data_IF_719899806187
#
_entry.id   IF_719899806187
#
_cell.length_a   1.000
_cell.length_b   1.000
_cell.length_c   1.000
_cell.angle_alpha   90.00
_cell.angle_beta   90.00
_cell.angle_gamma   90.00
#
_symmetry.space_group_name_H-M   'P 1'
#
loop_
_entity.id
_entity.type
_entity.pdbx_description
1 polymer ?
#
# COMPACT_ATOMS: atom_id res chain seq x y z
N UNK A 1 -19.04 -28.42 -17.96
CA UNK A 1 -20.20 -27.36 -16.85
C UNK A 1 -18.78 -26.71 -16.19
N UNK A 2 -17.99 -25.66 -16.22
CA UNK A 2 -16.60 -25.21 -15.53
C UNK A 2 -17.11 -24.79 -14.24
N UNK A 3 -15.99 -24.89 -13.59
CA UNK A 3 -15.77 -24.26 -12.07
C UNK A 3 -15.21 -23.32 -12.89
N UNK A 4 -15.68 -21.63 -12.51
CA UNK A 4 -14.52 -20.40 -12.99
C UNK A 4 -13.09 -20.88 -12.09
N UNK A 5 -11.28 -20.62 -12.67
CA UNK A 5 -11.19 -20.38 -11.82
C UNK A 5 -10.73 -19.44 -10.77
N UNK A 6 -10.65 -19.11 -9.27
CA UNK A 6 -10.72 -18.00 -8.62
C UNK A 6 -9.48 -17.28 -8.76
N UNK A 7 -9.08 -16.83 -9.11
CA UNK A 7 -8.10 -15.86 -9.83
C UNK A 7 -7.23 -15.15 -8.59
N UNK A 8 -6.37 -15.66 -7.54
CA UNK A 8 -5.83 -15.22 -7.17
C UNK A 8 -4.77 -14.30 -6.76
N UNK A 9 -5.51 -13.19 -7.66
CA UNK A 9 -4.66 -12.13 -7.32
C UNK A 9 -4.36 -11.33 -6.10
N UNK A 10 -4.55 -11.94 -4.94
CA UNK A 10 -4.14 -12.00 -3.41
C UNK A 10 -3.06 -10.56 -3.43
N UNK A 11 -2.74 -9.57 -4.12
CA UNK A 11 -2.10 -8.02 -3.65
C UNK A 11 -2.14 -7.57 -2.52
N UNK A 12 -1.60 -7.73 -1.22
CA UNK A 12 -0.96 -6.75 -0.57
C UNK A 12 -0.30 -6.02 -0.77
N UNK A 13 -0.93 -5.34 -1.65
CA UNK A 13 -1.59 -3.48 -1.85
C UNK A 13 -2.66 -3.25 -2.91
N UNK A 14 -3.64 -3.34 -2.66
CA UNK A 14 -4.58 -1.85 -1.46
C UNK A 14 -4.01 -0.40 -2.31
N UNK A 15 -5.01 -0.35 -3.23
CA UNK A 15 -5.37 1.23 -3.99
C UNK A 15 -5.41 1.58 -5.50
N UNK A 16 -6.31 1.84 -6.24
CA UNK A 16 -7.30 2.66 -6.74
C UNK A 16 -7.72 2.60 -8.42
N UNK A 17 -8.73 2.09 -8.92
CA UNK A 17 -9.84 2.55 -9.89
C UNK A 17 -8.96 2.73 -11.70
N UNK A 18 -9.91 3.12 -12.58
CA UNK A 18 -10.07 4.21 -13.80
C UNK A 18 -10.68 5.21 -13.82
N UNK A 19 -11.04 5.91 -14.96
CA UNK A 19 -11.64 7.20 -14.86
C UNK A 19 -12.33 6.95 -16.07
N UNK A 20 -13.15 7.97 -16.23
CA UNK A 20 -14.06 8.45 -17.96
C UNK A 20 -14.29 9.88 -17.98
N UNK A 21 -14.44 10.51 -19.07
CA UNK A 21 -13.60 11.99 -19.63
C UNK A 21 -14.62 12.75 -19.77
N UNK A 22 -14.39 13.60 -19.12
CA UNK A 22 -15.33 15.16 -19.25
C UNK A 22 -14.53 16.62 -20.11
N UNK A 23 -15.38 17.46 -20.83
CA UNK A 23 -14.54 18.51 -21.73
C UNK A 23 -13.98 19.88 -20.11
N UNK A 24 -13.14 20.72 -20.70
CA UNK A 24 -12.91 21.90 -20.25
C UNK A 24 -13.46 23.24 -19.64
N UNK A 25 -13.70 23.12 -18.45
CA UNK A 25 -14.33 24.60 -18.29
C UNK A 25 -12.63 25.40 -17.34
N UNK A 26 -13.41 26.42 -17.44
CA UNK A 26 -11.87 27.25 -16.74
C UNK A 26 -11.22 27.26 -15.12
N UNK A 27 -10.25 27.02 -15.65
CA UNK A 27 -9.71 27.06 -14.30
C UNK A 27 -9.14 27.64 -13.55
N UNK A 28 -10.02 28.15 -12.29
CA UNK A 28 -9.23 28.96 -11.11
C UNK A 28 -7.81 28.96 -10.82
N UNK A 29 -7.23 30.32 -10.59
CA UNK A 29 -5.53 29.92 -9.80
C UNK A 29 -5.79 28.35 -8.73
N UNK A 30 -4.81 27.73 -8.75
CA UNK A 30 -4.94 26.70 -8.22
C UNK A 30 -4.15 27.42 -6.58
N UNK A 31 -5.37 26.77 -5.36
CA UNK A 31 -4.64 27.02 -4.37
C UNK A 31 -3.55 26.24 -3.59
N UNK A 32 -2.72 26.64 -3.04
CA UNK A 32 -1.57 25.33 -2.63
C UNK A 32 -2.37 24.59 -1.72
N UNK A 33 -1.88 22.77 -2.12
CA UNK A 33 -2.48 22.14 -1.89
C UNK A 33 -2.12 21.87 -0.22
N UNK A 34 -3.20 21.61 0.27
CA UNK A 34 -3.35 21.86 1.57
C UNK A 34 -2.72 20.56 2.80
N UNK A 35 -1.74 21.18 3.14
CA UNK A 35 -0.73 20.18 4.16
C UNK A 35 -1.31 19.69 5.32
N UNK A 36 -1.22 18.03 5.55
CA UNK A 36 -1.44 17.67 6.77
C UNK A 36 -0.02 17.35 7.83
N UNK A 37 -0.40 18.40 8.66
CA UNK A 37 0.62 18.32 9.70
C UNK A 37 0.37 17.15 10.49
N UNK A 38 2.08 16.52 10.56
CA UNK A 38 1.94 15.64 11.94
C UNK A 38 1.42 14.52 11.18
N UNK A 39 2.16 14.33 9.82
CA UNK A 39 0.97 13.40 9.09
C UNK A 39 1.96 11.49 9.27
N UNK A 40 2.43 11.31 10.05
CA UNK A 40 3.22 10.47 10.51
C UNK A 40 2.28 9.61 11.97
N UNK A 41 1.49 10.33 12.37
CA UNK A 41 0.08 10.10 13.94
C UNK A 41 -0.95 9.57 12.82
N UNK A 42 -1.25 9.34 11.64
CA UNK A 42 -1.87 8.79 10.81
C UNK A 42 -1.48 7.20 11.12
N UNK A 43 -0.30 6.80 10.96
CA UNK A 43 -0.10 5.64 10.90
C UNK A 43 0.81 5.19 12.44
N UNK A 44 0.49 4.66 13.24
CA UNK A 44 0.51 4.12 14.60
C UNK A 44 0.93 2.60 14.56
N UNK A 45 2.42 2.57 14.78
CA UNK A 45 3.21 1.22 14.20
C UNK A 45 4.09 0.43 15.99
N UNK A 46 3.29 1.32 16.76
CA UNK A 46 3.91 0.69 18.14
C UNK A 46 3.35 -1.10 18.69
N UNK A 47 5.10 -1.56 18.76
CA UNK A 47 4.52 -3.15 19.06
C UNK A 47 3.30 -2.91 19.63
N UNK A 48 3.12 -4.10 19.95
CA UNK A 48 1.53 -4.73 20.44
C UNK A 48 0.29 -4.16 20.36
N UNK A 49 0.37 -3.03 19.29
CA UNK A 49 -0.96 -2.42 19.42
C UNK A 49 -2.14 -3.32 17.70
N UNK A 50 -3.31 -3.23 17.90
CA UNK A 50 -3.88 -4.08 17.39
C UNK A 50 -5.37 -3.69 16.96
N UNK A 51 -5.73 -4.22 15.79
CA UNK A 51 -6.86 -3.88 15.34
C UNK A 51 -7.99 -4.72 14.96
N UNK A 52 -9.10 -4.99 14.60
CA UNK A 52 -10.15 -6.04 14.65
C UNK A 52 -10.83 -5.27 13.68
N UNK A 53 -10.96 -5.89 12.67
CA UNK A 53 -12.07 -5.72 11.65
C UNK A 53 -13.14 -6.64 11.19
N UNK A 54 -14.14 -6.06 10.86
CA UNK A 54 -15.09 -7.09 9.91
C UNK A 54 -14.96 -6.99 8.85
N UNK A 55 -14.36 -8.00 7.86
CA UNK A 55 -14.87 -8.27 6.33
C UNK A 55 -15.66 -8.36 5.47
N UNK A 56 -15.74 -7.79 4.12
CA UNK A 56 -16.86 -8.29 3.63
C UNK A 56 -16.42 -8.82 2.11
N UNK A 57 -16.86 -9.77 1.44
CA UNK A 57 -16.08 -10.06 -0.12
C UNK A 57 -17.34 -10.38 -1.09
N UNK A 58 -17.25 -9.70 -1.80
CA UNK A 58 -18.12 -10.29 -3.12
C UNK A 58 -16.99 -10.10 -4.51
N UNK A 59 -17.94 -11.67 -4.95
CA UNK A 59 -16.79 -12.03 -6.27
C UNK A 59 -17.87 -12.16 -7.13
N UNK A 60 -18.21 -11.64 -8.45
CA UNK A 60 -18.84 -12.17 -9.33
C UNK A 60 -18.76 -11.42 -11.00
N UNK A 61 -19.18 -11.82 -12.12
CA UNK A 61 -19.76 -11.26 -13.43
C UNK A 61 -21.00 -10.09 -13.24
N UNK A 62 -20.55 -8.92 -12.58
CA UNK A 62 -21.17 -7.78 -12.48
C UNK A 62 -22.77 -7.97 -11.87
N UNK A 63 -23.12 -9.26 -11.28
CA UNK A 63 -24.07 -9.42 -10.21
C UNK A 63 -23.91 -9.95 -8.90
N UNK A 64 -24.38 -9.82 -8.06
CA UNK A 64 -23.83 -10.01 -6.73
C UNK A 64 -25.11 -11.18 -6.32
N UNK A 65 -24.18 -12.39 -5.94
CA UNK A 65 -25.05 -14.16 -5.89
C UNK A 65 -24.90 -14.21 -4.54
N UNK A 66 -23.82 -13.50 -3.56
CA UNK A 66 -23.32 -14.22 -2.40
C UNK A 66 -22.32 -12.58 -1.65
N UNK A 67 -22.22 -12.18 -0.50
CA UNK A 67 -22.06 -11.57 0.19
C UNK A 67 -21.09 -12.59 1.28
N UNK A 68 -19.84 -12.52 1.51
CA UNK A 68 -18.88 -13.51 2.42
C UNK A 68 -18.39 -12.46 3.37
N UNK A 69 -18.52 -12.94 4.35
CA UNK A 69 -18.34 -12.01 5.68
C UNK A 69 -17.30 -12.84 6.06
N UNK A 70 -16.08 -12.11 6.64
CA UNK A 70 -14.65 -12.98 7.71
C UNK A 70 -14.72 -11.87 8.15
N UNK A 71 -13.48 -11.92 9.20
CA UNK A 71 -12.98 -10.94 10.20
C UNK A 71 -11.55 -11.25 9.89
N UNK A 72 -10.63 -10.08 10.44
CA UNK A 72 -9.42 -9.88 10.22
C UNK A 72 -8.68 -9.39 11.24
N UNK A 73 -7.97 -9.17 12.06
CA UNK A 73 -7.12 -9.06 13.17
C UNK A 73 -5.53 -8.52 13.18
N UNK A 74 -5.36 -7.46 12.44
CA UNK A 74 -3.94 -6.88 12.19
C UNK A 74 -3.31 -6.43 13.67
N UNK A 75 -2.17 -6.64 13.81
CA UNK A 75 -1.27 -6.91 15.09
C UNK A 75 0.28 -6.28 14.65
N UNK A 76 1.15 -5.22 15.65
CA UNK A 76 2.41 -5.19 15.28
C UNK A 76 2.95 -6.10 16.14
N UNK A 77 3.86 -6.80 15.48
CA UNK A 77 3.92 -8.39 16.28
C UNK A 77 5.44 -7.49 16.57
N UNK A 78 6.35 -7.00 15.90
CA UNK A 78 7.36 -6.17 16.21
C UNK A 78 8.61 -5.85 14.85
N UNK A 79 9.64 -6.20 14.92
CA UNK A 79 10.44 -5.63 13.74
C UNK A 79 11.25 -7.21 13.36
N UNK A 80 11.83 -6.82 12.26
CA UNK A 80 12.10 -8.01 10.95
C UNK A 80 13.85 -7.04 10.43
N UNK A 81 14.25 -7.71 10.13
CA UNK A 81 15.55 -6.79 9.06
C UNK A 81 15.65 -7.88 7.58
N UNK A 82 15.11 -6.90 6.73
CA UNK A 82 15.07 -7.07 5.52
C UNK A 82 16.27 -6.52 4.57
N UNK A 83 16.90 -7.60 4.07
CA UNK A 83 18.10 -6.58 3.36
C UNK A 83 18.73 -5.95 3.88
N UNK A 84 18.85 -5.56 4.52
CA UNK A 84 19.85 -4.53 5.46
C UNK A 84 19.03 -3.35 6.49
N UNK A 85 17.78 -3.73 5.96
CA UNK A 85 16.70 -2.86 6.44
C UNK A 85 15.61 -2.95 7.36
N UNK A 86 15.87 -2.54 8.59
CA UNK A 86 14.66 -2.48 9.67
C UNK A 86 13.20 -1.93 8.79
N UNK A 87 12.25 -3.33 9.56
CA UNK A 87 11.08 -3.17 9.31
C UNK A 87 10.11 -3.47 10.57
N UNK A 88 9.00 -2.64 10.37
CA UNK A 88 7.82 -3.15 11.55
C UNK A 88 7.22 -4.57 10.58
N UNK A 89 6.93 -5.30 11.36
CA UNK A 89 5.86 -6.74 11.02
C UNK A 89 4.35 -6.61 11.63
N UNK A 90 3.51 -6.24 10.75
CA UNK A 90 2.21 -6.51 11.22
C UNK A 90 2.10 -8.23 11.00
N UNK A 91 1.65 -8.62 11.78
CA UNK A 91 0.73 -10.13 11.32
C UNK A 91 -0.69 -9.51 11.05
N UNK A 92 -1.51 -10.16 10.54
CA UNK A 92 -2.95 -9.87 10.03
C UNK A 92 -3.33 -11.42 9.88
N UNK A 93 -4.38 -11.50 10.51
CA UNK A 93 -5.27 -13.09 10.55
C UNK A 93 -5.28 -13.58 9.24
N UNK A 94 -6.31 -12.99 8.65
CA UNK A 94 -7.36 -13.38 7.68
C UNK A 94 -7.63 -12.11 6.72
N UNK A 95 -6.53 -11.11 6.27
CA UNK A 95 -6.96 -9.77 5.58
C UNK A 95 -7.50 -10.17 4.23
N UNK A 96 -8.17 -9.19 3.60
CA UNK A 96 -8.83 -9.69 2.12
C UNK A 96 -9.62 -11.00 2.30
N UNK A 97 -9.70 -11.67 3.24
CA UNK A 97 -10.20 -12.84 3.05
C UNK A 97 -8.99 -14.20 2.55
N UNK A 98 -8.01 -13.85 2.80
CA UNK A 98 -6.50 -14.40 1.78
C UNK A 98 -5.97 -15.37 2.64
N UNK A 99 -6.48 -15.60 4.53
CA UNK A 99 -5.74 -16.30 5.09
C UNK A 99 -4.15 -15.86 5.66
N UNK A 100 -4.21 -16.04 6.55
CA UNK A 100 -2.61 -15.43 7.66
C UNK A 100 -1.68 -15.05 6.69
N UNK A 101 -1.06 -13.82 7.09
CA UNK A 101 0.62 -13.15 6.36
C UNK A 101 1.25 -11.95 6.99
N UNK A 102 2.00 -12.00 7.20
CA UNK A 102 2.82 -10.82 7.85
C UNK A 102 3.52 -10.32 6.61
N UNK A 103 3.19 -8.93 7.19
CA UNK A 103 3.08 -7.42 5.90
C UNK A 103 4.25 -6.78 6.96
N UNK A 104 5.14 -5.95 6.11
CA UNK A 104 6.68 -5.14 6.29
C UNK A 104 6.35 -4.44 5.64
N UNK A 105 6.29 -3.28 6.69
CA UNK A 105 6.54 -1.28 6.81
C UNK A 105 7.88 -1.01 7.04
N UNK A 106 8.04 0.07 6.74
CA UNK A 106 9.26 1.03 6.89
C UNK A 106 8.84 2.39 7.53
N UNK A 107 8.36 2.79 8.23
CA UNK A 107 8.22 4.22 8.61
C UNK A 107 9.67 5.33 8.84
N UNK A 108 9.77 6.32 8.08
CA UNK A 108 10.41 7.82 8.17
C UNK A 108 9.84 8.99 7.98
N UNK A 109 10.55 9.96 7.94
CA UNK A 109 10.61 11.08 7.85
C UNK A 109 10.18 11.86 6.66
N UNK A 110 10.42 10.74 5.75
CA UNK A 110 10.02 11.09 4.16
C UNK A 110 8.83 10.25 3.73
N UNK A 111 7.81 9.48 4.35
CA UNK A 111 6.68 8.68 4.57
C UNK A 111 6.68 7.26 5.37
N UNK A 112 6.57 6.82 4.50
CA UNK A 112 5.86 4.90 4.54
C UNK A 112 6.43 4.17 3.21
N UNK A 113 6.96 3.15 3.44
CA UNK A 113 7.53 2.22 1.99
C UNK A 113 7.36 0.57 2.64
N UNK A 114 6.49 0.09 2.07
CA UNK A 114 5.76 -1.63 1.62
C UNK A 114 7.26 -2.26 1.17
N UNK A 115 7.70 -3.45 1.65
CA UNK A 115 9.13 -4.19 1.56
C UNK A 115 8.19 -5.71 0.86
N UNK A 116 6.81 -5.91 0.77
CA UNK A 116 6.79 -6.98 1.05
C UNK A 116 6.02 -7.69 2.00
N UNK A 117 5.05 -9.18 1.82
CA UNK A 117 4.27 -10.01 2.81
C UNK A 117 5.05 -11.18 2.34
N UNK A 118 4.55 -12.17 3.46
CA UNK A 118 4.83 -13.48 3.38
C UNK A 118 3.50 -14.40 4.23
N UNK A 119 3.08 -15.02 3.77
CA UNK A 119 3.41 -15.16 2.30
C UNK A 119 3.26 -14.02 1.21
N UNK A 120 3.56 -13.53 0.06
CA UNK A 120 3.55 -13.12 -0.74
C UNK A 120 3.44 -13.22 -2.56
N UNK A 121 2.99 -12.12 -3.17
CA UNK A 121 2.79 -13.41 -4.60
C UNK A 121 4.43 -12.99 -5.70
N UNK A 122 4.28 -14.14 -6.45
CA UNK A 122 5.39 -13.75 -7.48
C UNK A 122 5.39 -12.69 -7.92
N UNK A 123 4.55 -11.78 -8.23
CA UNK A 123 3.81 -10.81 -9.15
C UNK A 123 4.70 -9.53 -7.95
N UNK A 124 4.34 -9.46 -6.84
CA UNK A 124 4.64 -8.45 -5.56
C UNK A 124 6.26 -8.63 -5.48
N UNK A 125 6.80 -9.94 -5.21
CA UNK A 125 7.91 -9.91 -5.11
C UNK A 125 8.71 -9.06 -5.96
N UNK A 126 8.36 -8.86 -7.15
CA UNK A 126 9.08 -8.08 -8.19
C UNK A 126 8.51 -6.80 -7.97
N UNK A 127 7.77 -6.67 -7.86
CA UNK A 127 7.49 -4.94 -7.49
C UNK A 127 7.77 -3.90 -6.00
N UNK A 128 7.92 -4.93 -5.11
CA UNK A 128 8.75 -4.43 -3.88
C UNK A 128 10.17 -4.13 -3.79
N UNK A 129 10.78 -3.55 -3.00
CA UNK A 129 9.51 -2.37 -2.06
C UNK A 129 9.21 -1.12 -2.63
N UNK A 130 8.35 -0.31 -2.39
CA UNK A 130 7.80 0.88 -2.97
C UNK A 130 7.09 1.42 -1.87
N UNK A 131 7.08 2.81 -2.31
CA UNK A 131 6.44 4.13 -1.13
C UNK A 131 4.62 3.95 -0.87
N UNK A 132 4.52 3.83 0.11
CA UNK A 132 2.74 4.08 -0.19
C UNK A 132 2.16 5.13 0.21
N UNK A 133 3.19 5.79 1.37
CA UNK A 133 2.73 7.10 1.57
C UNK A 133 3.58 8.11 1.66
N UNK A 134 3.55 9.45 1.46
CA UNK A 134 4.53 10.26 1.50
C UNK A 134 4.08 11.38 2.58
N UNK A 135 5.40 11.86 3.05
CA UNK A 135 5.32 12.83 4.17
C UNK A 135 5.88 14.37 3.71
N UNK A 136 5.42 15.34 3.70
CA UNK A 136 4.21 15.36 4.84
C UNK A 136 3.47 15.28 3.57
N UNK A 137 1.88 14.57 4.12
CA UNK A 137 1.00 14.21 3.32
C UNK A 137 0.08 16.08 2.28
N UNK A 138 -0.15 15.78 1.48
CA UNK A 138 -0.57 17.02 0.81
C UNK A 138 -1.99 16.95 -0.20
N UNK A 139 -3.04 17.50 0.57
CA UNK A 139 -4.69 17.13 -0.18
C UNK A 139 -4.78 17.12 -2.04
N UNK A 140 -5.33 16.43 -2.90
CA UNK A 140 -5.02 16.47 -4.09
C UNK A 140 -4.18 16.28 -4.48
N UNK A 141 -2.67 15.57 -4.06
CA UNK A 141 -1.46 15.68 -4.53
C UNK A 141 -1.11 13.93 -4.95
N UNK A 142 -0.77 13.19 -6.20
CA UNK A 142 -0.30 11.93 -6.45
C UNK A 142 1.25 12.02 -6.53
N UNK A 143 1.55 10.53 -6.33
CA UNK A 143 2.67 10.15 -7.19
C UNK A 143 2.74 8.83 -7.56
N UNK A 144 3.93 8.46 -8.68
CA UNK A 144 4.26 7.12 -9.26
C UNK A 144 5.25 6.66 -7.66
N UNK A 145 4.27 5.38 -7.37
CA UNK A 145 4.39 4.30 -7.06
C UNK A 145 5.45 3.38 -7.73
N UNK A 146 5.46 2.28 -8.95
CA UNK A 146 6.01 1.62 -9.43
C UNK A 146 5.57 1.85 -11.02
N UNK A 147 6.67 1.92 -11.78
CA UNK A 147 6.07 1.47 -13.16
C UNK A 147 7.39 0.00 -13.59
N UNK A 148 6.79 -0.61 -14.12
CA UNK A 148 7.25 -2.10 -14.29
C UNK A 148 6.57 -2.92 -15.51
N UNK A 149 7.53 -3.15 -16.43
CA UNK A 149 7.36 -4.05 -17.19
C UNK A 149 7.86 -5.61 -17.43
N UNK A 150 6.66 -6.57 -18.22
CA UNK A 150 7.79 -7.95 -18.39
C UNK A 150 7.70 -8.61 -17.34
N UNK A 151 6.93 -8.28 -16.06
CA UNK A 151 6.99 -9.43 -14.49
C UNK A 151 6.11 -10.51 -15.13
N UNK A 152 6.61 -11.85 -14.47
CA UNK A 152 6.23 -12.82 -14.01
C UNK A 152 5.01 -12.47 -13.00
N UNK A 153 3.67 -12.71 -14.07
CA UNK A 153 2.40 -13.00 -13.61
C UNK A 153 2.58 -13.85 -12.25
N UNK A 154 3.19 -14.93 -11.94
CA UNK A 154 2.68 -15.71 -11.45
C UNK A 154 1.42 -16.89 -11.21
N UNK A 155 0.94 -16.82 -12.59
CA UNK A 155 -0.59 -17.33 -12.90
C UNK A 155 -0.18 -17.72 -14.11
N UNK A 156 -0.65 -18.90 -14.49
CA UNK A 156 -1.02 -19.35 -16.19
C UNK A 156 -2.20 -19.23 -16.41
N UNK A 157 -2.85 -18.60 -17.11
CA UNK A 157 -4.12 -18.22 -17.52
C UNK A 157 -5.18 -18.80 -18.85
N UNK A 158 -4.12 -18.91 -20.01
CA UNK A 158 -4.50 -19.90 -21.43
C UNK A 158 -4.46 -21.11 -20.94
N UNK A 159 -3.35 -21.71 -20.45
CA UNK A 159 -3.40 -23.04 -19.86
C UNK A 159 -2.57 -23.56 -20.67
N UNK A 160 -1.49 -22.98 -20.87
CA UNK A 160 -0.61 -23.69 -21.96
C UNK A 160 0.32 -24.00 -21.24
N UNK A 161 1.18 -24.04 -19.51
CA UNK A 161 1.83 -24.36 -18.89
C UNK A 161 2.79 -23.32 -18.27
N UNK A 162 2.49 -22.06 -19.10
CA UNK A 162 3.55 -20.88 -18.47
C UNK A 162 2.62 -20.07 -18.26
N UNK A 163 3.79 -19.10 -17.29
CA UNK A 163 3.20 -18.23 -16.40
C UNK A 163 2.68 -16.86 -17.59
N UNK A 164 1.91 -16.12 -17.13
CA UNK A 164 1.94 -14.23 -18.10
C UNK A 164 2.79 -13.38 -17.74
N UNK A 165 3.16 -12.84 -18.74
CA UNK A 165 3.87 -11.41 -18.60
C UNK A 165 2.81 -10.54 -18.71
N UNK A 166 3.13 -9.40 -17.10
CA UNK A 166 2.81 -8.17 -16.57
C UNK A 166 3.09 -7.21 -16.73
N UNK A 167 3.00 -6.06 -17.59
CA UNK A 167 3.02 -4.53 -17.48
C UNK A 167 2.47 -4.15 -16.50
N UNK A 168 2.64 -3.78 -15.21
CA UNK A 168 2.36 -3.08 -14.04
C UNK A 168 2.52 -1.27 -13.31
N UNK A 169 1.73 -0.63 -13.37
CA UNK A 169 1.55 0.73 -13.25
C UNK A 169 1.15 0.98 -11.61
N UNK A 170 1.57 1.58 -10.81
CA UNK A 170 0.98 2.32 -9.59
C UNK A 170 1.01 3.74 -9.10
N UNK A 171 0.35 3.91 -8.97
CA UNK A 171 0.21 5.93 -8.98
C UNK A 171 -0.41 6.30 -7.63
N UNK A 172 -0.05 6.43 -6.14
CA UNK A 172 -0.74 6.75 -5.01
C UNK A 172 -1.04 7.85 -4.91
N UNK A 173 -2.12 8.86 -4.29
CA UNK A 173 -2.40 9.92 -4.16
C UNK A 173 -3.68 10.39 -2.53
N UNK A 174 -3.28 11.39 -1.85
CA UNK A 174 -3.69 11.80 -0.91
C UNK A 174 -5.17 12.81 -1.45
N UNK A 175 -6.11 12.21 -1.22
CA UNK A 175 -7.43 12.84 -1.65
C UNK A 175 -8.06 14.13 -0.81
N UNK A 176 -8.11 13.80 0.59
CA UNK A 176 -8.66 14.58 1.34
C UNK A 176 -8.76 14.19 2.55
N UNK A 177 -9.46 15.05 3.64
CA UNK A 177 -9.97 14.48 4.41
C UNK A 177 -11.69 14.44 4.89
N UNK A 178 -12.22 13.48 5.28
CA UNK A 178 -13.44 13.33 5.30
C UNK A 178 -13.98 12.43 6.79
N UNK A 179 -15.38 12.79 7.18
CA UNK A 179 -15.80 11.76 8.09
C UNK A 179 -16.24 10.31 7.77
N UNK A 180 -15.85 9.85 8.12
CA UNK A 180 -15.80 8.27 8.66
C UNK A 180 -16.26 7.49 10.03
N UNK A 181 -17.53 6.65 9.36
CA UNK A 181 -18.10 5.94 10.77
C UNK A 181 -17.70 4.49 10.19
N UNK A 182 -17.76 3.73 11.22
CA UNK A 182 -17.67 2.30 11.09
C UNK A 182 -17.83 1.94 12.01
N UNK A 183 -17.96 0.38 12.97
CA UNK A 183 -19.05 0.15 14.47
C UNK A 183 -17.79 0.53 15.67
N UNK A 184 -16.23 0.98 15.44
CA UNK A 184 -15.41 1.61 16.33
C UNK A 184 -15.64 2.77 16.64
N UNK A 185 -16.52 3.42 15.97
CA UNK A 185 -17.01 5.07 16.07
C UNK A 185 -16.75 5.83 14.91
N UNK A 186 -16.97 7.32 15.18
CA UNK A 186 -17.31 7.96 13.97
C UNK A 186 -15.57 8.95 13.80
N UNK A 187 -14.86 8.96 12.56
CA UNK A 187 -13.67 9.49 13.09
C UNK A 187 -13.90 11.22 11.98
N UNK A 188 -14.07 11.85 12.23
CA UNK A 188 -14.10 13.13 11.58
C UNK A 188 -13.16 13.69 10.44
N UNK A 189 -11.85 13.48 10.87
CA UNK A 189 -11.11 14.27 10.07
C UNK A 189 -10.04 13.17 9.43
N UNK A 190 -11.14 11.82 9.32
CA UNK A 190 -10.02 10.74 8.29
C UNK A 190 -9.75 11.56 7.04
N UNK A 191 -8.14 10.88 6.74
CA UNK A 191 -7.36 11.04 5.81
C UNK A 191 -7.63 9.79 4.83
N UNK A 192 -8.75 10.55 3.72
CA UNK A 192 -8.54 9.30 2.62
C UNK A 192 -7.68 9.23 1.45
N UNK A 193 -6.88 8.22 1.94
CA UNK A 193 -6.10 7.93 0.44
C UNK A 193 -6.70 6.92 -0.60
N UNK A 194 -6.06 7.58 -2.16
CA UNK A 194 -6.03 6.70 -3.20
C UNK A 194 -5.41 6.50 -4.27
N UNK A 195 -5.35 5.33 -5.09
CA UNK A 195 -4.24 5.04 -5.53
C UNK A 195 -4.60 4.58 -6.88
N UNK A 196 -3.72 3.73 -7.77
CA UNK A 196 -4.06 2.69 -8.75
C UNK A 196 -3.48 1.94 -9.51
N UNK A 197 -3.54 0.85 -9.30
CA UNK A 197 -2.57 -0.24 -9.83
C UNK A 197 -3.57 -0.38 -11.30
N UNK A 198 -2.80 -0.34 -12.87
CA UNK A 198 -2.69 -0.92 -13.81
C UNK A 198 -1.77 -2.39 -14.37
N UNK A 199 -3.05 -3.34 -14.99
CA UNK A 199 -1.84 -4.03 -15.45
C UNK A 199 -2.64 -4.34 -17.00
N UNK A 200 -1.40 -4.85 -17.86
CA UNK A 200 -1.66 -5.86 -18.80
C UNK A 200 -1.25 -6.71 -19.08
N UNK A 201 -1.86 -7.91 -18.78
CA UNK A 201 -1.26 -8.89 -19.19
C UNK A 201 -1.51 -9.33 -20.22
N UNK A 202 -0.27 -10.06 -20.54
CA UNK A 202 0.11 -10.73 -22.08
C UNK A 202 0.07 -12.35 -21.93
N UNK A 203 -1.24 -12.66 -21.98
CA UNK A 203 -1.16 -14.32 -22.12
C UNK A 203 -0.29 -15.07 -23.09
N UNK A 204 0.20 -15.85 -22.41
CA UNK A 204 2.06 -16.91 -23.24
C UNK A 204 1.08 -17.35 -24.48
N UNK A 205 0.31 -18.17 -24.69
CA UNK A 205 -0.16 -19.25 -25.77
C UNK A 205 -0.73 -18.53 -26.69
N UNK A 206 -1.51 -17.26 -26.62
CA UNK A 206 -2.01 -16.80 -27.28
C UNK A 206 -1.89 -15.38 -27.98
N UNK A 207 -0.62 -14.60 -26.99
CA UNK A 207 0.04 -13.43 -26.90
C UNK A 207 -1.15 -12.02 -27.12
N UNK A 208 -2.53 -12.35 -26.66
CA UNK A 208 -3.62 -11.29 -26.31
C UNK A 208 -3.32 -10.81 -25.23
N UNK A 209 -3.43 -9.54 -25.12
CA UNK A 209 -3.65 -8.63 -24.03
C UNK A 209 -5.04 -8.70 -23.39
N UNK A 210 -4.70 -9.44 -21.76
CA UNK A 210 -5.55 -9.08 -20.63
C UNK A 210 -5.68 -7.34 -19.99
N UNK A 211 -6.78 -6.52 -19.29
CA UNK A 211 -6.21 -5.62 -18.92
C UNK A 211 -7.10 -5.93 -17.51
N UNK A 212 -6.05 -5.71 -16.22
CA UNK A 212 -6.65 -5.41 -15.03
C UNK A 212 -6.26 -4.28 -14.42
N UNK A 213 -7.31 -4.09 -13.58
CA UNK A 213 -7.42 -2.57 -13.09
C UNK A 213 -7.68 -2.92 -10.99
N UNK A 214 -7.26 -2.71 -10.37
CA UNK A 214 -7.05 -3.05 -8.92
C UNK A 214 -7.42 -1.71 -8.32
N UNK A 215 -8.29 -1.48 -7.23
CA UNK A 215 -8.85 -0.58 -6.62
C UNK A 215 -8.87 -0.82 -5.36
N UNK A 216 -8.30 0.24 -4.44
CA UNK A 216 -8.71 0.50 -3.08
C UNK A 216 -9.31 1.76 -2.71
N UNK A 217 -9.85 2.49 -1.61
CA UNK A 217 -9.91 3.19 -0.75
C UNK A 217 -9.61 3.20 0.63
N UNK A 218 -8.66 3.93 1.55
CA UNK A 218 -8.57 3.85 2.46
C UNK A 218 -8.61 5.15 3.62
N UNK A 219 -9.23 5.08 4.22
CA UNK A 219 -9.19 5.98 5.69
C UNK A 219 -8.35 6.14 6.72
N UNK A 220 -7.29 6.72 6.51
CA UNK A 220 -6.98 6.63 8.17
C UNK A 220 -7.04 8.08 9.46
N UNK A 221 -7.23 7.36 10.28
CA UNK A 221 -7.33 8.33 11.59
C UNK A 221 -6.43 8.54 12.21
N UNK A 222 -6.46 9.74 12.79
CA UNK A 222 -4.91 10.02 13.36
C UNK A 222 -5.06 9.47 15.00
N UNK A 223 -3.93 9.40 15.37
CA UNK A 223 -3.68 8.43 16.63
C UNK A 223 -4.24 7.11 16.37
N UNK A 224 -4.92 6.54 14.99
CA UNK A 224 -6.07 5.27 15.25
C UNK A 224 -5.14 4.61 14.47
N UNK A 225 -4.83 4.80 12.63
CA UNK A 225 -4.01 3.85 11.95
C UNK A 225 -5.57 3.90 10.21
N UNK A 226 -5.56 2.47 10.09
CA UNK A 226 -6.57 2.42 9.12
C UNK A 226 -7.80 2.40 9.67
N UNK A 227 -8.70 2.82 9.29
CA UNK A 227 -10.28 2.64 10.16
C UNK A 227 -11.06 2.35 9.05
N UNK A 228 -10.98 2.66 7.91
CA UNK A 228 -11.44 1.58 6.74
C UNK A 228 -10.74 1.52 5.52
N UNK A 229 -11.11 0.49 5.10
CA UNK A 229 -10.74 -0.27 3.83
C UNK A 229 -11.78 -0.31 2.66
N UNK A 230 -11.40 0.10 1.20
CA UNK A 230 -12.32 -0.79 0.25
C UNK A 230 -11.76 -0.98 -0.89
N UNK A 231 -11.56 -2.51 -1.17
CA UNK A 231 -11.02 -2.93 -2.33
C UNK A 231 -11.91 -3.00 -3.55
N UNK A 232 -11.66 -3.18 -4.90
CA UNK A 232 -12.64 -3.36 -6.28
C UNK A 232 -11.29 -3.92 -7.31
N UNK A 233 -11.18 -4.90 -7.40
CA UNK A 233 -10.49 -5.50 -8.37
C UNK A 233 -11.37 -6.09 -9.65
N UNK A 234 -10.95 -5.64 -10.98
CA UNK A 234 -11.22 -6.12 -12.26
C UNK A 234 -10.17 -6.60 -13.31
N UNK A 235 -11.24 -7.67 -13.87
CA UNK A 235 -10.32 -8.04 -15.06
C UNK A 235 -11.16 -8.33 -15.97
N UNK A 236 -10.17 -7.68 -17.40
CA UNK A 236 -11.42 -7.98 -18.38
C UNK A 236 -11.10 -9.47 -18.98
N UNK A 237 -12.44 -9.46 -19.78
CA UNK A 237 -13.04 -10.57 -20.06
C UNK A 237 -11.77 -11.29 -21.33
N UNK A 238 -11.36 -12.85 -20.94
CA UNK A 238 -10.84 -14.21 -21.29
C UNK A 238 -11.35 -14.39 -22.54
N UNK A 239 -12.92 -14.60 -22.14
CA UNK A 239 -13.96 -15.08 -23.30
C UNK A 239 -15.65 -14.42 -23.08
N UNK A 240 -16.06 -15.04 -21.61
CA UNK A 240 -17.36 -14.37 -21.47
C UNK A 240 -17.40 -12.90 -20.70
N UNK A 241 -17.47 -12.99 -19.58
CA UNK A 241 -17.42 -11.67 -18.92
C UNK A 241 -16.27 -11.43 -18.01
N UNK A 242 -15.94 -9.86 -17.68
CA UNK A 242 -14.85 -9.87 -16.78
C UNK A 242 -15.33 -10.18 -15.39
N UNK A 243 -14.35 -10.41 -14.70
CA UNK A 243 -14.50 -10.94 -12.85
C UNK A 243 -14.29 -9.73 -12.34
N UNK A 244 -15.27 -9.40 -11.44
CA UNK A 244 -14.97 -8.04 -10.63
C UNK A 244 -15.06 -8.28 -8.91
N UNK A 245 -14.06 -8.27 -8.10
CA UNK A 245 -13.97 -8.68 -6.66
C UNK A 245 -13.85 -7.18 -5.90
N UNK A 246 -14.59 -7.56 -4.82
CA UNK A 246 -15.35 -6.00 -4.13
C UNK A 246 -14.94 -6.65 -2.33
N UNK A 247 -13.93 -6.15 -2.40
CA UNK A 247 -13.38 -6.16 -0.49
C UNK A 247 -13.88 -4.61 0.01
N UNK A 248 -14.40 -5.11 1.53
CA UNK A 248 -14.25 -4.09 2.51
C UNK A 248 -14.16 -4.52 3.39
N UNK A 249 -13.33 -4.17 4.56
CA UNK A 249 -13.09 -3.91 5.65
C UNK A 249 -13.20 -2.58 6.76
N UNK A 250 -13.39 -2.64 7.48
CA UNK A 250 -14.24 -1.96 8.49
C UNK A 250 -13.77 -2.04 9.93
N UNK A 251 -13.64 -1.27 10.85
CA UNK A 251 -12.53 -1.56 12.15
C UNK A 251 -13.41 -1.12 12.95
N UNK A 252 -14.17 -2.36 13.74
CA UNK A 252 -14.91 -2.70 14.72
C UNK A 252 -13.73 -2.69 16.44
N UNK A 253 -12.78 -2.90 16.55
CA UNK A 253 -12.20 -2.82 17.62
C UNK A 253 -11.24 -2.03 17.50
N UNK A 254 -10.38 -1.64 18.34
CA UNK A 254 -8.67 -1.29 18.23
C UNK A 254 -8.06 -1.28 19.36
N UNK A 255 -6.60 -1.51 19.87
CA UNK A 255 -5.98 -1.00 21.12
C UNK A 255 -4.55 -0.55 20.58
N UNK A 256 -4.42 0.81 20.36
CA UNK A 256 -2.80 1.84 20.27
C UNK A 256 -2.05 1.76 21.46
N UNK A 257 -0.72 0.79 21.59
CA UNK A 257 -0.01 0.96 22.31
C UNK A 257 0.85 2.55 22.48
N UNK A 258 1.26 3.06 23.81
CA UNK A 258 2.00 4.39 22.93
C UNK A 258 3.13 4.38 22.70
N UNK A 259 3.37 4.85 22.10
CA UNK A 259 4.76 5.19 21.58
C UNK A 259 5.99 5.20 22.81
N UNK A 260 7.06 4.40 23.03
CA UNK A 260 7.65 4.18 24.39
C UNK A 260 8.44 4.76 24.12
N UNK A 261 8.43 6.89 24.29
CA UNK A 261 9.22 7.37 24.54
C UNK A 261 9.93 7.18 26.07
N UNK A 262 11.84 6.81 25.62
CA UNK A 262 12.93 6.68 26.68
C UNK A 262 13.02 7.50 27.46
N UNK A 263 12.12 8.38 28.35
CA UNK A 263 12.15 9.28 29.37
C UNK A 263 12.17 8.06 30.88
N UNK A 264 13.40 8.03 31.02
CA UNK A 264 14.05 7.75 32.38
C UNK A 264 15.12 8.47 32.21
N UNK A 265 15.97 8.73 33.43
CA UNK A 265 16.33 10.13 33.71
C UNK A 265 18.28 10.28 33.54
N UNK A 266 17.96 11.21 32.44
CA UNK A 266 19.01 11.80 32.69
C UNK A 266 19.57 12.90 33.15
N UNK A 267 19.85 12.73 34.37
CA UNK A 267 20.54 14.15 35.19
C UNK A 267 20.93 15.31 34.66
N UNK A 268 20.95 16.38 34.57
CA UNK A 268 21.47 17.29 33.58
C UNK A 268 22.96 17.13 34.51
N UNK A 269 23.78 17.38 33.16
CA UNK A 269 25.28 17.57 33.28
C UNK A 269 25.18 19.29 33.39
N UNK A 270 26.74 19.98 33.81
CA UNK A 270 26.63 21.29 34.03
C UNK A 270 27.09 21.94 32.12
N UNK A 271 27.47 23.26 32.67
CA UNK A 271 27.69 23.80 31.25
C UNK A 271 28.78 23.75 31.08
N UNK A 272 29.43 23.56 29.84
CA UNK A 272 31.19 23.26 29.18
C UNK A 272 30.97 23.79 27.97
N UNK A 273 30.34 24.88 26.92
CA UNK A 273 31.29 25.93 27.15
C UNK A 273 32.46 25.06 25.86
N UNK A 274 31.95 25.52 24.48
CA UNK A 274 32.07 26.55 23.51
C UNK A 274 31.30 27.14 22.60
N UNK A 275 31.58 27.83 21.99
CA UNK A 275 30.36 28.49 20.63
C UNK A 275 30.98 28.42 19.51
N UNK A 276 29.81 28.63 18.40
CA UNK A 276 29.76 29.60 16.89
C UNK A 276 30.77 28.72 16.19
N UNK A 277 30.59 28.24 15.07
CA UNK A 277 30.50 28.73 14.34
C UNK A 277 29.84 27.92 12.83
N UNK A 278 29.05 28.45 12.20
CA UNK A 278 28.52 28.61 11.07
C UNK A 278 29.14 28.76 9.31
N UNK A 279 29.11 27.88 8.88
CA UNK A 279 29.00 27.80 7.00
C UNK A 279 29.32 26.43 6.60
N UNK A 280 28.18 26.36 5.04
CA UNK A 280 28.51 25.79 4.44
C UNK A 280 28.40 24.20 3.79
N UNK A 281 27.43 23.67 3.23
CA UNK A 281 26.92 22.99 2.60
C UNK A 281 28.37 22.32 1.42
N UNK A 282 28.52 20.79 1.27
CA UNK A 282 28.19 20.36 -0.12
C UNK A 282 27.51 18.55 -0.18
N UNK A 283 27.05 18.56 -0.96
CA UNK A 283 26.68 17.36 -1.58
C UNK A 283 27.99 16.66 -1.95
N UNK A 284 28.07 15.41 -1.81
CA UNK A 284 28.87 14.21 -2.24
C UNK A 284 28.36 13.05 -3.25
N UNK A 285 28.35 13.31 -4.53
CA UNK A 285 28.31 11.80 -5.84
C UNK A 285 28.76 10.91 -5.17
N UNK A 286 28.81 9.83 -4.91
CA UNK A 286 30.01 8.59 -5.54
C UNK A 286 29.47 7.80 -6.36
N UNK A 287 30.99 7.73 -7.62
CA UNK A 287 30.72 7.39 -8.60
C UNK A 287 31.36 5.64 -8.26
N UNK A 288 30.77 4.67 -8.87
CA UNK A 288 31.34 3.34 -8.95
C UNK A 288 32.99 3.42 -9.73
N UNK A 289 33.60 2.94 -9.48
CA UNK A 289 34.77 2.68 -10.14
C UNK A 289 34.90 1.32 -10.86
N UNK A 290 35.29 1.12 -12.49
CA UNK A 290 35.17 -0.31 -12.97
C UNK A 290 36.73 -0.28 -13.78
N UNK A 291 37.43 -0.77 -13.47
CA UNK A 291 38.77 -1.14 -14.11
C UNK A 291 39.16 -2.65 -14.03
N UNK A 292 39.78 -3.42 -15.10
CA UNK A 292 40.52 -4.42 -15.21
C UNK A 292 41.96 -3.59 -15.24
N UNK A 293 43.13 -4.45 -14.41
CA UNK A 293 44.92 -4.02 -14.73
C UNK A 293 45.43 -5.28 -14.46
N UNK A 294 46.18 -5.70 -15.10
CA UNK A 294 47.23 -6.17 -14.95
C UNK A 294 48.80 -6.13 -13.92
N UNK A 295 49.51 -6.59 -13.17
CA UNK A 295 49.98 -7.80 -13.41
C UNK A 295 50.65 -8.40 -11.96
N UNK A 296 50.69 -9.94 -12.61
CA UNK A 296 52.00 -10.76 -12.35
C UNK A 296 52.11 -12.14 -12.30
#
# INVERSE_FOLDING_TARGET
>A
MMKPAVFRISFFIILCLPFFVGAPSAVPAADDPIGIDRSDEFFPDTTGSHWEYRGQITEGPLQTIEHKFFSNVSSVVGTKTLRGVTVMVFHDTNPGNHGVSDSFYRRDSVGIVYYGSEPGTPLEKQLIPYQIVRFPMKVATSFAQFDKKDLDFGTDMDRDGVNEKADAQGDSTVVGQEPVTVPAGTFQDAVRVEARMKMKIRLSGSNKVVTGTDVMTAWFAKGVGLVKYVERQELSPLEDRGVITEITEELESYEIKPLKTSFDGSKPAPQGLFTDDARDHKLQQVLFPSSLGSDS
#
